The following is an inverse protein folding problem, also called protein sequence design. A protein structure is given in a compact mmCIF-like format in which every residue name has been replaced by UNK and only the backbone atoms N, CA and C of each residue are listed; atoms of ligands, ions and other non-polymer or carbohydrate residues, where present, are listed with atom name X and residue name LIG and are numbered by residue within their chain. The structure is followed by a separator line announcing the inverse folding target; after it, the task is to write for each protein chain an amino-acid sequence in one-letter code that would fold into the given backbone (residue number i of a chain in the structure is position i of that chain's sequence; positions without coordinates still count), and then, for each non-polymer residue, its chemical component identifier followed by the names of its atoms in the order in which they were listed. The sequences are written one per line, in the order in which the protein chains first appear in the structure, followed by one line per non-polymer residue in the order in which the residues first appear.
data_IF_332754326659
#
_entry.id   IF_332754326659
#
_cell.length_a   1.000
_cell.length_b   1.000
_cell.length_c   1.000
_cell.angle_alpha   90.00
_cell.angle_beta   90.00
_cell.angle_gamma   90.00
#
_symmetry.space_group_name_H-M   'P 1'
#
loop_
_entity.id
_entity.type
_entity.pdbx_description
1 polymer ?
#
# COMPACT_ATOMS: atom_id res chain seq x y z
N UNK A 1 16.18 -24.62 39.47
CA UNK A 1 15.14 -23.38 39.11
C UNK A 1 15.88 -22.16 38.94
N UNK A 2 17.17 -22.44 38.01
CA UNK A 2 17.90 -21.18 36.94
C UNK A 2 17.84 -21.08 35.89
N UNK A 3 17.50 -22.47 35.20
CA UNK A 3 17.79 -22.40 33.38
C UNK A 3 16.91 -21.76 32.76
N UNK A 4 15.76 -21.70 33.29
CA UNK A 4 14.11 -21.59 32.52
C UNK A 4 14.40 -20.55 32.40
N UNK A 5 14.41 -19.51 33.57
CA UNK A 5 14.19 -17.88 33.37
C UNK A 5 15.03 -17.43 32.49
N UNK A 6 16.34 -18.11 31.75
CA UNK A 6 17.18 -17.55 31.22
C UNK A 6 16.52 -17.83 29.37
N UNK A 7 16.61 -19.03 29.57
CA UNK A 7 15.32 -19.11 28.24
C UNK A 7 14.17 -18.89 28.36
N UNK A 8 13.50 -18.75 28.86
CA UNK A 8 12.52 -17.45 28.84
C UNK A 8 12.72 -16.07 28.64
N UNK A 9 13.36 -15.49 28.84
CA UNK A 9 13.96 -14.20 28.75
C UNK A 9 14.59 -14.05 27.37
N UNK A 10 15.63 -14.62 26.86
CA UNK A 10 15.95 -15.18 25.73
C UNK A 10 14.86 -15.08 24.55
N UNK A 11 13.81 -15.96 24.34
CA UNK A 11 12.92 -16.26 24.02
C UNK A 11 11.86 -14.92 23.40
N UNK A 12 11.72 -14.12 24.80
CA UNK A 12 11.24 -12.95 24.75
C UNK A 12 11.95 -11.47 23.45
N UNK A 13 12.97 -11.58 24.25
CA UNK A 13 13.79 -10.94 23.46
C UNK A 13 14.40 -11.32 21.97
N UNK A 14 13.94 -12.37 21.02
CA UNK A 14 13.90 -12.62 19.91
C UNK A 14 12.58 -12.02 19.30
N UNK A 15 11.65 -12.49 20.04
CA UNK A 15 10.39 -12.51 19.69
C UNK A 15 10.06 -10.59 19.30
N UNK A 16 10.42 -9.62 20.39
CA UNK A 16 10.90 -8.58 19.98
C UNK A 16 12.08 -7.92 19.22
N UNK A 17 12.58 -8.89 18.34
CA UNK A 17 13.60 -8.28 17.03
C UNK A 17 13.17 -8.57 15.74
N UNK A 18 12.26 -9.08 15.81
CA UNK A 18 11.78 -9.58 14.60
C UNK A 18 11.38 -8.37 13.82
N UNK A 19 11.86 -7.85 13.04
CA UNK A 19 12.14 -6.63 12.24
C UNK A 19 10.01 -7.01 11.56
N UNK A 20 9.65 -5.95 11.76
CA UNK A 20 8.13 -6.08 11.12
C UNK A 20 8.30 -5.50 10.01
N UNK A 21 7.88 -6.60 8.67
CA UNK A 21 8.03 -6.66 7.46
C UNK A 21 7.22 -5.30 7.28
N UNK A 22 7.77 -4.48 6.25
CA UNK A 22 7.37 -3.12 6.22
C UNK A 22 6.95 -3.23 4.84
N UNK A 23 6.16 -2.99 4.40
CA UNK A 23 5.44 -3.34 3.02
C UNK A 23 6.28 -2.06 1.83
N UNK A 24 6.88 -2.68 1.09
CA UNK A 24 7.90 -2.11 0.22
C UNK A 24 7.04 -1.25 -0.91
N UNK A 25 7.05 0.12 -1.17
CA UNK A 25 6.48 1.12 -1.92
C UNK A 25 6.40 0.28 -3.24
N UNK A 26 5.07 0.25 -3.69
CA UNK A 26 4.96 -0.57 -4.69
C UNK A 26 3.81 0.25 -5.94
N UNK A 27 3.58 0.26 -7.09
CA UNK A 27 3.26 0.46 -8.07
C UNK A 27 2.80 -0.43 -9.53
N UNK A 28 1.56 -0.32 -9.22
CA UNK A 28 0.71 -1.63 -10.81
C UNK A 28 -0.16 -0.82 -11.09
N UNK A 29 -0.78 -1.25 -12.49
CA UNK A 29 -1.90 -0.53 -13.04
C UNK A 29 -3.02 -1.93 -12.24
N UNK A 30 -4.44 -0.84 -12.30
CA UNK A 30 -5.62 -1.62 -11.41
C UNK A 30 -5.85 -2.57 -12.59
N UNK A 31 -6.08 -4.03 -12.60
CA UNK A 31 -6.83 -4.89 -13.69
C UNK A 31 -8.03 -5.40 -12.52
N UNK A 32 -7.94 -5.37 -11.69
CA UNK A 32 -9.07 -6.03 -10.62
C UNK A 32 -9.95 -4.74 -10.19
N UNK A 33 -11.78 -4.54 -9.89
CA UNK A 33 -12.35 -3.80 -9.25
C UNK A 33 -11.81 -3.76 -7.79
N UNK A 34 -11.33 -4.62 -7.22
CA UNK A 34 -11.15 -4.67 -6.02
C UNK A 34 -9.80 -3.77 -5.22
N UNK A 35 -9.31 -3.52 -6.25
CA UNK A 35 -8.36 -2.55 -6.08
C UNK A 35 -8.52 -1.14 -6.44
N UNK A 36 -9.81 -0.80 -6.28
CA UNK A 36 -9.74 0.46 -6.46
C UNK A 36 -10.30 0.46 -5.01
N UNK A 37 -9.86 2.21 -4.58
CA UNK A 37 -9.92 2.67 -3.54
C UNK A 37 -11.59 2.69 -3.56
N UNK A 38 -12.42 2.76 -2.94
CA UNK A 38 -13.93 3.48 -2.43
C UNK A 38 -14.29 4.94 -1.72
N UNK A 39 -15.08 5.42 -2.68
CA UNK A 39 -16.05 6.57 -1.93
C UNK A 39 -16.95 7.08 -2.62
N UNK A 40 -17.65 8.04 -2.52
CA UNK A 40 -18.50 8.45 -2.95
C UNK A 40 -18.24 9.29 -3.80
N UNK A 41 -17.25 10.03 -3.99
CA UNK A 41 -16.63 11.07 -5.05
C UNK A 41 -15.43 9.84 -6.03
N UNK A 42 -15.63 8.78 -5.69
CA UNK A 42 -13.88 8.24 -6.07
C UNK A 42 -14.33 8.06 -7.60
N UNK A 43 -12.89 8.32 -8.49
CA UNK A 43 -12.83 8.49 -9.69
C UNK A 43 -11.63 7.44 -10.27
N UNK A 44 -10.94 6.47 -10.05
CA UNK A 44 -10.59 5.93 -10.11
C UNK A 44 -11.07 4.49 -10.78
N UNK A 45 -10.69 3.86 -12.00
CA UNK A 45 -11.03 3.12 -12.83
C UNK A 45 -10.11 1.79 -13.21
N UNK A 46 -10.17 0.78 -13.85
CA UNK A 46 -9.49 -0.35 -14.57
C UNK A 46 -8.75 0.57 -15.53
N UNK A 47 -7.29 -0.04 -15.49
CA UNK A 47 -6.04 0.89 -16.22
C UNK A 47 -5.58 1.69 -15.59
N UNK A 48 -6.19 2.65 -14.45
CA UNK A 48 -4.99 3.30 -13.62
C UNK A 48 -3.97 2.72 -13.14
N UNK A 49 -3.38 3.66 -12.45
CA UNK A 49 -1.95 3.25 -11.47
C UNK A 49 -2.60 3.05 -10.31
N UNK A 50 -2.44 1.95 -9.54
CA UNK A 50 -2.44 2.03 -7.79
C UNK A 50 -1.09 2.11 -7.24
N UNK A 51 -0.53 2.98 -6.35
CA UNK A 51 0.36 3.08 -5.71
C UNK A 51 0.21 3.36 -3.79
N UNK A 52 0.85 2.38 -3.62
CA UNK A 52 0.67 1.83 -2.38
C UNK A 52 1.72 1.68 -1.23
N UNK A 53 1.82 1.96 0.12
CA UNK A 53 2.74 1.18 0.88
C UNK A 53 1.63 1.26 1.85
N UNK A 54 2.63 1.02 3.41
CA UNK A 54 2.18 0.94 4.99
C UNK A 54 1.37 2.05 5.29
N UNK A 55 1.40 3.46 4.60
CA UNK A 55 0.92 4.53 5.30
C UNK A 55 -0.31 5.32 4.29
N UNK A 56 -0.01 5.10 3.35
CA UNK A 56 -1.08 5.37 2.10
C UNK A 56 -1.56 4.77 0.93
N UNK A 57 -2.05 4.76 0.14
CA UNK A 57 -3.05 4.33 -0.93
C UNK A 57 -3.45 5.76 -2.00
N UNK A 58 -3.05 5.74 -3.17
CA UNK A 58 -3.28 6.72 -3.87
C UNK A 58 -3.78 5.69 -5.29
N UNK A 59 -4.81 6.70 -6.40
CA UNK A 59 -4.66 6.08 -7.94
C UNK A 59 -4.20 7.34 -8.43
N UNK A 60 -3.56 6.46 -9.57
CA UNK A 60 -2.89 7.79 -10.45
C UNK A 60 -3.46 7.48 -12.18
N UNK A 61 -4.41 8.33 -12.65
CA UNK A 61 -4.95 8.65 -14.20
C UNK A 61 -3.83 8.08 -15.09
N UNK A 62 -4.00 7.11 -16.05
CA UNK A 62 -3.01 6.65 -16.79
C UNK A 62 -3.72 7.43 -17.95
N UNK A 63 -2.63 7.58 -18.83
CA UNK A 63 -2.89 8.35 -20.40
C UNK A 63 -3.63 7.97 -20.95
N UNK A 64 -4.67 6.76 -21.46
CA UNK A 64 -5.62 7.02 -22.01
C UNK A 64 -7.21 6.74 -21.72
N UNK A 65 -6.80 7.37 -19.94
CA UNK A 65 -7.85 7.69 -19.00
C UNK A 65 -7.67 8.71 -18.27
N UNK A 66 -7.54 9.46 -18.82
CA UNK A 66 -7.21 11.67 -18.28
C UNK A 66 -7.89 11.95 -17.95
N UNK A 67 -7.71 12.33 -16.21
CA UNK A 67 -8.30 13.13 -16.05
C UNK A 67 -8.22 14.80 -15.81
N UNK A 68 -8.70 15.73 -15.33
CA UNK A 68 -8.42 16.95 -15.47
C UNK A 68 -7.79 17.80 -16.42
N UNK A 69 -6.42 18.36 -16.01
CA UNK A 69 -6.16 19.22 -17.67
C UNK A 69 -4.26 18.60 -17.64
N UNK A 70 -3.90 17.57 -17.25
CA UNK A 70 -2.36 17.38 -17.06
C UNK A 70 -2.46 15.94 -17.84
N UNK A 71 -2.37 15.98 -19.28
CA UNK A 71 -2.12 14.75 -20.28
C UNK A 71 -1.25 13.71 -20.22
N UNK A 72 0.07 14.23 -19.27
CA UNK A 72 0.39 13.53 -19.13
C UNK A 72 1.34 13.86 -17.74
N UNK A 73 2.01 12.94 -17.25
CA UNK A 73 2.53 12.48 -15.84
C UNK A 73 1.71 11.88 -14.70
N UNK A 74 0.46 11.70 -14.99
CA UNK A 74 -0.60 11.64 -14.49
C UNK A 74 -1.06 12.43 -13.28
N UNK A 75 -2.54 12.17 -12.84
CA UNK A 75 -3.20 12.84 -11.57
C UNK A 75 -3.93 12.14 -10.92
N UNK A 76 -3.35 12.32 -9.54
CA UNK A 76 -3.62 11.93 -8.43
C UNK A 76 -5.30 12.07 -8.22
N UNK A 77 -6.09 10.98 -7.93
CA UNK A 77 -7.47 10.65 -7.82
C UNK A 77 -7.93 10.41 -6.68
N UNK A 78 -8.96 11.51 -6.36
CA UNK A 78 -9.65 11.68 -4.54
C UNK A 78 -10.46 9.90 -4.76
N UNK A 79 -11.23 9.79 -3.47
CA UNK A 79 -11.91 8.69 -2.93
C UNK A 79 -13.25 9.53 -2.56
#
# INVERSE_FOLDING_TARGET
MRVTSLAVALAALVALATPVAQAEAFARQIIDPADLIPGQVAQGQIGDWYLANDHVRVIVDDIPNPHGFANTGGNLLDA
#
